data_IF_749691910735
#
_entry.id   IF_749691910735
#
_cell.length_a   1.000
_cell.length_b   1.000
_cell.length_c   1.000
_cell.angle_alpha   90.00
_cell.angle_beta   90.00
_cell.angle_gamma   90.00
#
_symmetry.space_group_name_H-M   'P 1'
#
loop_
_entity.id
_entity.type
_entity.pdbx_description
1 polymer ?
#
# COMPACT_ATOMS: atom_id res chain seq x y z
N UNK A 1 -1.07 21.79 -1.42
CA UNK A 1 -0.99 22.71 -0.79
C UNK A 1 -0.22 24.34 -0.69
N UNK A 2 0.49 23.87 -1.72
CA UNK A 2 1.54 25.52 -2.54
C UNK A 2 0.13 26.76 -2.48
N UNK A 3 -1.12 26.68 -3.30
CA UNK A 3 -1.58 27.84 -2.86
C UNK A 3 -2.54 27.99 -2.37
N UNK A 4 -2.70 27.53 -0.57
CA UNK A 4 -3.17 27.82 0.48
C UNK A 4 -2.24 28.24 1.10
N UNK A 5 -0.92 28.31 0.93
CA UNK A 5 0.38 29.05 1.09
C UNK A 5 0.36 30.44 0.54
N UNK A 6 0.35 30.42 -0.84
CA UNK A 6 0.20 31.94 -1.71
C UNK A 6 -0.80 32.71 -1.12
N UNK A 7 -1.76 32.27 -1.05
CA UNK A 7 -2.81 33.18 -0.43
C UNK A 7 -3.28 32.97 0.90
N UNK A 8 -1.90 33.08 1.96
CA UNK A 8 -1.89 33.36 3.53
C UNK A 8 -2.63 32.32 4.18
N UNK A 9 -3.81 31.52 3.76
CA UNK A 9 -4.43 30.62 4.86
C UNK A 9 -3.84 29.38 5.61
N UNK A 10 -2.58 29.48 5.65
CA UNK A 10 -1.79 28.72 7.00
C UNK A 10 -1.63 28.99 8.15
N UNK A 11 -2.36 30.34 8.17
CA UNK A 11 -1.86 31.07 9.76
C UNK A 11 -2.41 30.47 10.80
N UNK A 12 -2.60 30.84 11.93
CA UNK A 12 -3.16 30.55 13.41
C UNK A 12 -4.82 30.99 13.05
N UNK A 13 -5.81 30.17 13.35
CA UNK A 13 -7.12 30.31 13.09
C UNK A 13 -7.49 29.48 12.11
N UNK A 14 -7.08 28.66 11.32
CA UNK A 14 -6.97 27.77 10.19
C UNK A 14 -6.82 26.14 10.76
N UNK A 15 -7.97 25.19 10.31
CA UNK A 15 -7.34 23.56 10.58
C UNK A 15 -7.42 23.00 9.60
N UNK A 16 -6.53 21.92 8.94
CA UNK A 16 -6.76 21.16 8.08
C UNK A 16 -6.72 20.07 8.18
N UNK A 17 -7.53 18.90 7.34
CA UNK A 17 -7.14 17.41 8.16
C UNK A 17 -6.82 16.70 6.57
N UNK A 18 -6.14 16.38 6.57
CA UNK A 18 -5.60 15.42 5.43
C UNK A 18 -5.82 13.96 5.33
N UNK A 19 -6.80 14.04 4.47
CA UNK A 19 -7.56 12.87 4.26
C UNK A 19 -7.10 11.64 3.70
N UNK A 20 -6.16 11.05 3.49
CA UNK A 20 -5.44 10.32 3.13
C UNK A 20 -4.59 9.33 4.53
N UNK A 21 -3.76 8.30 4.11
CA UNK A 21 -3.26 6.83 4.81
C UNK A 21 -1.72 7.44 4.78
N UNK A 22 -1.13 8.59 4.04
CA UNK A 22 -0.38 8.95 4.51
C UNK A 22 0.15 9.95 4.68
N UNK A 23 0.13 10.30 6.09
CA UNK A 23 0.18 11.83 6.25
C UNK A 23 1.63 12.46 6.34
N UNK A 24 2.75 11.72 6.18
CA UNK A 24 3.79 11.72 6.05
C UNK A 24 4.47 11.89 4.88
N UNK A 25 4.14 11.12 3.80
CA UNK A 25 4.26 10.80 2.30
C UNK A 25 4.43 12.23 1.57
N UNK A 26 3.82 13.37 2.27
CA UNK A 26 3.51 14.85 1.53
C UNK A 26 4.92 15.74 2.26
N UNK A 27 5.18 16.27 1.32
CA UNK A 27 5.88 18.35 2.13
C UNK A 27 4.71 18.34 3.07
N UNK A 28 5.03 18.21 4.47
CA UNK A 28 4.69 19.44 5.44
C UNK A 28 5.58 21.00 5.75
N UNK A 29 6.55 20.51 5.16
CA UNK A 29 8.02 21.53 5.52
C UNK A 29 7.07 23.28 5.61
N UNK A 30 6.54 23.31 4.16
CA UNK A 30 6.16 24.55 3.89
C UNK A 30 4.76 25.33 5.05
N UNK A 31 4.22 24.05 5.38
CA UNK A 31 3.07 24.70 6.79
C UNK A 31 3.32 24.63 8.15
N UNK A 32 4.40 23.52 8.52
CA UNK A 32 4.62 23.92 9.87
C UNK A 32 4.81 25.34 10.60
N UNK A 33 5.69 26.50 9.66
CA UNK A 33 5.81 27.63 10.45
C UNK A 33 3.87 28.35 10.36
N UNK A 34 3.83 28.33 9.52
CA UNK A 34 2.28 28.69 9.25
C UNK A 34 1.69 28.80 10.10
N UNK A 35 1.77 28.38 11.21
CA UNK A 35 0.45 28.39 12.71
C UNK A 35 -0.77 28.11 12.69
N UNK A 36 -1.36 27.21 11.29
CA UNK A 36 -2.53 26.42 11.38
C UNK A 36 -2.08 25.35 11.72
N UNK A 37 -3.37 24.82 12.34
CA UNK A 37 -3.09 23.21 12.69
C UNK A 37 -3.34 22.54 11.65
N UNK A 38 -2.89 21.37 11.38
CA UNK A 38 -2.81 20.30 10.50
C UNK A 38 -2.66 18.77 11.22
N UNK A 39 -3.88 18.01 11.20
CA UNK A 39 -3.50 16.47 11.40
C UNK A 39 -3.93 15.76 10.08
N UNK A 40 -3.49 14.43 10.22
CA UNK A 40 -4.30 13.40 9.28
C UNK A 40 -3.70 12.01 9.78
N UNK A 41 -3.90 11.37 8.78
CA UNK A 41 -3.74 9.40 9.03
C UNK A 41 -2.63 8.89 8.44
N UNK A 42 -1.89 8.03 9.50
CA UNK A 42 -0.92 7.65 9.02
C UNK A 42 -0.85 5.68 9.22
N UNK A 43 -1.07 5.24 7.79
CA UNK A 43 -1.15 3.67 8.14
C UNK A 43 0.35 3.01 8.16
N UNK A 44 1.51 3.41 7.53
CA UNK A 44 2.79 2.97 8.37
C UNK A 44 3.49 3.59 9.18
N UNK A 45 3.32 2.46 10.53
CA UNK A 45 3.87 3.33 11.94
C UNK A 45 5.81 2.98 11.87
N UNK A 46 6.41 4.07 11.35
CA UNK A 46 7.77 3.72 11.45
C UNK A 46 8.66 3.99 12.72
N UNK A 47 7.83 4.05 13.91
CA UNK A 47 8.74 3.15 15.15
C UNK A 47 8.68 1.65 15.56
N UNK A 48 8.00 1.18 14.80
CA UNK A 48 7.76 -0.24 14.31
C UNK A 48 9.07 -0.75 14.16
N UNK A 49 9.77 -1.44 15.03
CA UNK A 49 11.27 -2.01 14.41
C UNK A 49 11.39 -2.96 13.53
N UNK A 50 9.97 -3.62 13.05
CA UNK A 50 9.79 -4.49 11.61
C UNK A 50 10.01 -3.92 10.34
N UNK A 51 9.04 -2.41 10.65
CA UNK A 51 8.91 -1.02 9.82
C UNK A 51 10.22 -0.47 9.74
N UNK A 52 11.05 -0.27 10.58
CA UNK A 52 12.08 0.80 10.92
C UNK A 52 13.68 -0.18 10.09
N UNK A 53 13.29 -1.46 10.10
CA UNK A 53 14.57 -2.29 9.55
C UNK A 53 14.05 -2.66 8.48
N UNK A 54 12.89 -1.83 7.78
CA UNK A 54 12.81 -2.60 6.32
C UNK A 54 12.86 -0.95 5.97
N UNK A 55 12.70 0.04 6.05
CA UNK A 55 12.79 1.56 6.12
C UNK A 55 14.33 1.20 5.56
N UNK A 56 15.22 1.45 6.79
CA UNK A 56 16.29 1.25 6.73
C UNK A 56 16.95 0.27 5.19
N UNK A 57 16.20 -1.06 4.88
CA UNK A 57 16.70 -1.45 3.88
C UNK A 57 16.52 -0.86 2.63
N UNK A 58 15.01 0.10 2.79
CA UNK A 58 14.61 0.45 1.15
C UNK A 58 15.39 1.36 1.44
N UNK A 59 15.73 2.41 1.92
CA UNK A 59 16.46 3.24 1.80
C UNK A 59 18.21 3.31 0.86
N UNK A 60 18.40 2.23 1.56
CA UNK A 60 19.98 1.75 0.93
C UNK A 60 19.59 0.92 0.01
N UNK A 61 19.07 1.03 -1.33
CA UNK A 61 18.35 0.56 -2.67
C UNK A 61 19.05 1.58 -3.28
N UNK A 62 20.05 0.90 -4.42
CA UNK A 62 20.61 1.73 -5.51
C UNK A 62 18.99 2.44 -6.40
N UNK A 63 19.12 3.44 -6.30
CA UNK A 63 18.05 4.43 -7.30
C UNK A 63 17.60 3.85 -8.48
N UNK A 64 18.67 3.86 -9.46
CA UNK A 64 19.52 3.31 -10.78
C UNK A 64 18.81 1.73 -11.26
N UNK A 65 18.57 1.13 -9.99
CA UNK A 65 17.95 -0.11 -10.23
C UNK A 65 16.44 0.02 -9.70
N UNK A 66 15.95 0.15 -8.36
CA UNK A 66 15.11 0.43 -7.51
C UNK A 66 14.28 2.20 -8.01
N UNK A 67 13.87 2.99 -8.82
CA UNK A 67 13.45 4.51 -8.99
C UNK A 67 12.81 4.80 -7.76
N UNK A 68 13.10 5.81 -7.07
CA UNK A 68 12.18 6.56 -6.22
C UNK A 68 12.65 5.46 -4.94
N UNK A 69 13.37 4.79 -4.33
CA UNK A 69 13.74 3.85 -3.19
C UNK A 69 14.99 4.82 -2.17
N UNK A 70 15.18 6.29 -2.85
CA UNK A 70 15.92 6.72 -2.33
C UNK A 70 15.18 7.90 -0.76
N UNK A 71 14.14 7.48 -1.24
CA UNK A 71 13.18 8.21 0.37
C UNK A 71 12.93 7.43 0.74
N UNK A 72 11.82 7.53 2.36
CA UNK A 72 10.86 6.74 2.68
C UNK A 72 9.79 6.40 2.21
N UNK A 73 9.74 4.65 2.43
CA UNK A 73 8.45 4.41 1.56
C UNK A 73 7.31 5.11 1.74
N UNK A 74 6.38 5.23 0.52
CA UNK A 74 4.91 5.66 0.33
C UNK A 74 4.07 4.73 0.49
N UNK A 75 3.12 5.34 1.69
CA UNK A 75 2.04 4.38 2.46
C UNK A 75 1.38 3.04 0.70
N UNK A 76 1.39 3.51 -0.29
CA UNK A 76 0.88 2.37 -1.35
C UNK A 76 2.02 1.56 -1.89
N UNK A 77 3.28 1.80 -1.63
CA UNK A 77 4.36 0.80 -1.73
C UNK A 77 4.32 0.11 -0.31
N UNK A 78 4.09 0.08 0.85
CA UNK A 78 4.33 -0.25 2.07
C UNK A 78 3.00 -1.37 1.75
N UNK A 79 1.84 -0.97 1.33
CA UNK A 79 0.68 -1.73 1.08
C UNK A 79 1.19 -2.90 -0.01
N UNK A 80 1.63 -2.35 -0.89
CA UNK A 80 2.23 -3.82 -1.91
C UNK A 80 3.01 -4.58 -1.55
N UNK A 81 4.26 -4.27 -0.90
CA UNK A 81 5.08 -5.24 -0.01
C UNK A 81 4.05 -5.84 0.63
N UNK A 82 3.34 -5.66 1.44
CA UNK A 82 2.73 -6.49 2.31
C UNK A 82 1.63 -7.79 1.33
N UNK A 83 1.14 -6.81 0.36
CA UNK A 83 0.10 -7.91 -0.45
C UNK A 83 0.83 -8.95 -0.95
N UNK A 84 2.18 -8.97 -1.50
CA UNK A 84 2.87 -9.87 -1.89
C UNK A 84 3.53 -10.58 -0.66
N UNK A 85 3.84 -10.51 0.77
CA UNK A 85 3.47 -11.35 2.03
C UNK A 85 1.92 -12.38 1.83
N UNK A 86 0.97 -11.54 1.91
CA UNK A 86 -0.26 -12.45 2.01
C UNK A 86 -0.47 -12.82 0.99
N UNK A 87 -0.36 -12.77 -0.49
CA UNK A 87 -0.21 -13.51 -1.37
C UNK A 87 0.40 -15.00 -1.24
N UNK A 88 1.40 -14.74 -0.90
CA UNK A 88 2.94 -15.79 -0.88
C UNK A 88 2.20 -16.90 0.95
N UNK A 89 1.68 -16.72 1.58
CA UNK A 89 1.03 -17.37 2.19
C UNK A 89 -0.29 -18.17 2.25
N UNK A 90 -0.82 -17.20 1.51
CA UNK A 90 -2.26 -17.92 0.65
C UNK A 90 -1.67 -19.08 -0.14
N UNK A 91 -0.50 -18.43 -0.82
CA UNK A 91 -0.81 -19.89 -1.69
C UNK A 91 0.36 -21.25 -1.00
N UNK A 92 0.77 -20.52 -0.09
CA UNK A 92 1.63 -21.85 0.85
C UNK A 92 0.61 -22.39 1.75
N UNK A 93 -0.20 -21.35 2.05
CA UNK A 93 -1.58 -22.40 3.10
C UNK A 93 -2.04 -23.46 1.69
N UNK A 94 -2.85 -22.99 0.72
CA UNK A 94 -3.15 -23.69 -0.18
C UNK A 94 -2.52 -25.02 -0.50
N UNK A 95 -1.37 -24.86 -0.96
CA UNK A 95 -0.21 -25.87 -0.85
C UNK A 95 -0.04 -26.70 0.29
N UNK A 96 -0.33 -26.41 1.60
CA UNK A 96 -0.05 -27.15 2.85
C UNK A 96 -1.46 -28.06 2.67
N UNK A 97 -2.84 -27.61 2.38
CA UNK A 97 -3.79 -27.99 2.24
C UNK A 97 -3.94 -28.96 0.95
N UNK A 98 -2.78 -29.41 0.02
CA UNK A 98 -2.78 -30.20 -1.17
C UNK A 98 -3.96 -29.72 -1.75
N UNK A 99 -4.36 -28.07 -2.01
CA UNK A 99 -5.72 -28.12 -2.93
C UNK A 99 -4.84 -27.87 -4.33
N UNK A 100 -5.53 -28.77 -5.44
CA UNK A 100 -5.10 -28.80 -6.40
C UNK A 100 -5.58 -27.28 -7.36
N UNK A 101 -4.87 -26.55 -7.67
CA UNK A 101 -4.94 -24.93 -8.47
C UNK A 101 -5.15 -25.52 -9.78
N UNK A 102 -4.56 -26.39 -10.82
CA UNK A 102 -4.00 -26.79 -12.09
C UNK A 102 -5.32 -26.04 -12.51
N UNK A 103 -5.29 -24.94 -13.56
CA UNK A 103 -6.27 -25.25 -14.46
C UNK A 103 -6.21 -26.02 -15.54
N UNK A 104 -7.27 -26.76 -15.92
CA UNK A 104 -7.72 -27.75 -16.80
C UNK A 104 -7.96 -27.03 -18.38
N UNK A 105 -7.19 -26.56 -18.99
CA UNK A 105 -7.31 -25.93 -20.28
C UNK A 105 -7.25 -24.28 -19.95
N UNK A 106 -7.56 -23.59 -21.44
CA UNK A 106 -7.61 -22.35 -21.56
C UNK A 106 -9.04 -21.60 -20.76
N UNK A 107 -8.71 -20.18 -20.60
CA UNK A 107 -9.59 -19.78 -20.01
C UNK A 107 -10.79 -18.89 -20.96
N UNK A 108 -10.37 -19.38 -22.23
CA UNK A 108 -11.44 -19.14 -23.33
C UNK A 108 -11.49 -17.56 -23.38
N UNK A 109 -12.58 -16.80 -23.75
CA UNK A 109 -12.46 -15.53 -24.42
C UNK A 109 -13.18 -14.48 -23.35
N UNK A 110 -12.84 -13.47 -22.59
CA UNK A 110 -13.41 -12.96 -21.39
C UNK A 110 -14.48 -12.20 -21.41
N UNK A 111 -15.25 -12.15 -23.02
CA UNK A 111 -16.35 -11.87 -23.59
C UNK A 111 -17.23 -12.97 -23.75
N UNK A 112 -16.89 -14.66 -23.57
CA UNK A 112 -17.75 -15.37 -23.91
C UNK A 112 -18.82 -15.02 -22.99
N UNK A 113 -20.17 -16.19 -23.61
CA UNK A 113 -21.91 -15.59 -23.34
C UNK A 113 -22.48 -16.83 -23.71
N UNK A 114 -22.61 -17.99 -22.53
CA UNK A 114 -22.20 -17.21 -20.87
C UNK A 114 -20.97 -17.47 -20.27
N UNK A 115 -20.31 -16.64 -19.88
CA UNK A 115 -19.02 -17.34 -19.02
C UNK A 115 -19.01 -18.03 -17.96
N UNK A 116 -18.14 -19.10 -18.18
CA UNK A 116 -17.97 -20.24 -17.04
C UNK A 116 -17.08 -20.06 -16.14
N UNK A 117 -17.31 -19.69 -14.76
CA UNK A 117 -16.43 -19.01 -14.27
C UNK A 117 -15.49 -20.37 -13.26
N UNK A 118 -14.13 -20.12 -13.38
CA UNK A 118 -13.43 -21.23 -12.51
C UNK A 118 -13.58 -21.77 -11.43
N UNK A 119 -14.15 -22.66 -10.82
CA UNK A 119 -14.70 -23.60 -9.57
C UNK A 119 -13.41 -22.98 -8.36
N UNK A 120 -12.03 -23.18 -8.98
CA UNK A 120 -11.21 -22.92 -7.98
C UNK A 120 -10.53 -21.43 -7.53
N UNK A 121 -11.05 -20.72 -8.52
CA UNK A 121 -10.88 -19.33 -8.11
C UNK A 121 -11.81 -18.72 -6.25
N UNK A 122 -12.67 -19.53 -5.98
CA UNK A 122 -13.50 -19.83 -4.16
C UNK A 122 -12.85 -20.36 -3.72
N UNK A 123 -11.59 -21.03 -3.88
CA UNK A 123 -10.75 -21.62 -2.87
C UNK A 123 -9.58 -21.02 -2.85
N UNK A 124 -9.43 -19.90 -3.91
CA UNK A 124 -8.12 -19.27 -4.18
C UNK A 124 -8.61 -17.36 -2.82
N UNK A 125 -9.89 -17.00 -3.40
CA UNK A 125 -10.31 -16.43 -2.93
C UNK A 125 -10.17 -16.62 -1.11
N UNK A 126 -10.49 -17.71 -0.34
CA UNK A 126 -10.87 -18.32 1.03
C UNK A 126 -9.80 -17.99 1.32
N UNK A 127 -8.61 -18.78 0.82
CA UNK A 127 -7.29 -18.78 1.27
C UNK A 127 -6.99 -17.27 1.47
N UNK A 128 -7.07 -16.34 0.97
CA UNK A 128 -6.04 -14.83 0.62
C UNK A 128 -7.34 -14.40 1.58
N UNK A 129 -8.43 -14.14 2.05
CA UNK A 129 -9.54 -13.64 3.17
C UNK A 129 -9.04 -14.17 4.92
N UNK A 130 -8.03 -15.86 4.70
CA UNK A 130 -7.57 -16.60 5.62
C UNK A 130 -6.43 -15.80 6.18
N UNK A 131 -5.32 -14.91 5.42
CA UNK A 131 -4.68 -14.58 5.65
C UNK A 131 -4.48 -13.03 5.67
N UNK A 132 -6.01 -12.24 5.81
CA UNK A 132 -5.84 -11.07 6.12
C UNK A 132 -6.07 -10.55 7.07
#
# INVERSE_FOLDING_TARGET
MEQVITIGRHVKGYHYIIANLGFVDGDLSKIQYGGANVSGFQIVDFDDPVVAKFDQRWEALEEKEYPGADSRIRYTSALTYDAVHVMTEAFRFLHKQRIDMSRRGNSGDCLANPAVPWAQGVEIERALKQQS
#
